data_IF_803098729083
#
_entry.id   IF_803098729083
#
_cell.length_a   1.000
_cell.length_b   1.000
_cell.length_c   1.000
_cell.angle_alpha   90.00
_cell.angle_beta   90.00
_cell.angle_gamma   90.00
#
_symmetry.space_group_name_H-M   'P 1'
#
loop_
_entity.id
_entity.type
_entity.pdbx_description
1 polymer ?
#
# COMPACT_ATOMS: atom_id res chain seq x y z
N UNK A 1 -0.74 -21.12 7.25
CA UNK A 1 0.52 -20.48 8.03
C UNK A 1 0.81 -18.96 7.61
N UNK A 2 1.67 -18.08 8.21
CA UNK A 2 2.04 -16.95 8.28
C UNK A 2 2.62 -16.80 6.91
N UNK A 3 2.74 -16.14 6.07
CA UNK A 3 3.30 -15.85 4.62
C UNK A 3 4.13 -14.36 5.19
N UNK A 4 3.69 -13.33 5.46
CA UNK A 4 4.94 -12.52 5.87
C UNK A 4 4.47 -11.80 7.27
N UNK A 5 5.93 -11.05 7.70
CA UNK A 5 5.77 -10.87 9.45
C UNK A 5 6.33 -9.27 9.44
N UNK A 6 5.52 -8.04 9.46
CA UNK A 6 6.10 -6.89 9.34
C UNK A 6 5.93 -6.18 11.14
N UNK A 7 6.48 -5.60 11.18
CA UNK A 7 6.38 -4.74 12.29
C UNK A 7 8.05 -4.57 12.41
N UNK A 8 8.71 -4.81 11.81
CA UNK A 8 10.23 -4.58 11.91
C UNK A 8 10.44 -3.52 11.20
N UNK A 9 10.49 -2.17 11.58
CA UNK A 9 10.32 -0.72 11.42
C UNK A 9 10.32 0.28 12.31
N UNK A 10 10.36 1.56 11.65
CA UNK A 10 10.74 2.60 12.68
C UNK A 10 10.60 3.89 11.86
N UNK A 11 9.84 4.76 13.04
CA UNK A 11 9.32 6.22 12.62
C UNK A 11 10.27 7.15 12.65
N UNK A 12 10.98 7.59 11.56
CA UNK A 12 11.78 8.74 11.76
C UNK A 12 11.68 9.81 11.20
N UNK A 13 10.17 10.39 10.93
CA UNK A 13 9.76 11.55 9.57
C UNK A 13 10.20 12.58 10.73
N UNK A 14 10.66 12.66 12.21
CA UNK A 14 10.79 13.92 12.46
C UNK A 14 12.04 14.16 12.89
N UNK A 15 13.03 13.29 13.57
CA UNK A 15 13.97 13.06 13.26
C UNK A 15 14.35 11.22 13.55
N UNK A 16 15.63 10.97 13.77
CA UNK A 16 16.26 9.66 14.44
C UNK A 16 17.04 9.56 15.28
N UNK A 17 16.66 9.16 16.51
CA UNK A 17 17.48 9.08 17.12
C UNK A 17 18.46 8.08 17.07
N UNK A 18 19.86 7.89 18.10
CA UNK A 18 20.67 7.10 17.99
C UNK A 18 20.51 5.77 17.68
N UNK A 19 19.75 5.16 18.54
CA UNK A 19 18.95 3.90 18.41
C UNK A 19 18.50 3.40 17.40
N UNK A 20 17.44 4.29 16.66
CA UNK A 20 16.86 4.24 15.46
C UNK A 20 17.60 4.71 14.11
N UNK A 21 19.01 5.22 14.45
CA UNK A 21 19.64 5.26 13.17
C UNK A 21 20.52 3.65 13.47
N UNK A 22 20.90 2.86 14.89
CA UNK A 22 21.34 1.75 14.46
C UNK A 22 20.53 0.74 14.19
N UNK A 23 19.43 0.69 14.41
CA UNK A 23 18.08 -0.24 14.11
C UNK A 23 18.40 0.07 12.66
N UNK A 24 18.37 1.10 11.89
CA UNK A 24 17.96 1.27 10.25
C UNK A 24 19.60 0.64 9.73
N UNK A 25 20.77 0.32 10.43
CA UNK A 25 21.73 -0.60 10.20
C UNK A 25 21.63 -1.87 10.29
N UNK A 26 20.98 -2.80 10.67
CA UNK A 26 20.25 -3.73 10.64
C UNK A 26 19.54 -4.08 9.53
N UNK A 27 18.73 -3.85 8.66
CA UNK A 27 17.67 -3.66 8.24
C UNK A 27 17.88 -4.83 6.85
N UNK A 28 19.31 -4.41 6.17
CA UNK A 28 19.63 -4.86 5.05
C UNK A 28 20.03 -6.87 5.61
N UNK A 29 20.68 -6.64 6.53
CA UNK A 29 21.48 -8.55 7.28
C UNK A 29 19.77 -9.15 7.65
N UNK A 30 19.12 -8.42 8.17
CA UNK A 30 17.79 -9.16 8.72
C UNK A 30 16.81 -9.54 7.56
N UNK A 31 16.61 -8.69 6.63
CA UNK A 31 15.82 -9.29 5.31
C UNK A 31 16.64 -9.74 4.19
N UNK A 32 18.18 -9.64 4.53
CA UNK A 32 18.58 -10.82 3.37
C UNK A 32 18.48 -12.25 4.21
N UNK A 33 18.88 -12.51 5.23
CA UNK A 33 18.76 -13.37 5.94
C UNK A 33 17.41 -14.32 6.13
N UNK A 34 16.38 -13.56 6.48
CA UNK A 34 15.02 -14.13 6.65
C UNK A 34 13.90 -14.06 5.07
N UNK A 35 13.42 -14.88 5.22
CA UNK A 35 12.53 -15.03 4.51
C UNK A 35 11.21 -14.37 3.97
N UNK A 36 10.48 -14.20 5.55
CA UNK A 36 9.16 -13.86 5.58
C UNK A 36 9.21 -12.62 6.38
N UNK A 37 10.37 -11.90 7.43
CA UNK A 37 10.62 -10.47 8.27
C UNK A 37 10.53 -9.67 6.69
N UNK A 38 9.67 -8.65 7.13
CA UNK A 38 9.20 -7.62 5.67
C UNK A 38 9.84 -6.17 6.91
N UNK A 39 10.53 -5.09 6.15
CA UNK A 39 10.44 -4.18 6.85
C UNK A 39 10.04 -2.72 6.47
N UNK A 40 9.45 -1.94 7.08
CA UNK A 40 9.05 -0.71 6.53
C UNK A 40 9.38 0.59 7.43
N UNK A 41 9.72 1.76 6.87
CA UNK A 41 10.56 2.86 7.51
C UNK A 41 9.34 4.30 6.69
N UNK A 42 8.79 4.73 8.27
CA UNK A 42 8.30 6.25 7.65
C UNK A 42 9.21 7.58 7.93
N UNK A 43 9.33 7.72 6.99
CA UNK A 43 10.56 9.30 6.70
C UNK A 43 9.49 10.33 6.54
N UNK A 44 8.88 10.64 6.60
CA UNK A 44 8.23 12.07 6.20
C UNK A 44 6.75 11.78 7.00
N UNK A 45 5.89 13.13 6.97
CA UNK A 45 4.78 13.53 7.29
C UNK A 45 4.12 14.88 6.31
N UNK A 46 3.11 15.29 6.15
CA UNK A 46 1.79 16.12 6.14
C UNK A 46 2.85 17.62 6.87
N UNK A 47 3.02 17.01 8.30
CA UNK A 47 3.17 18.28 9.17
C UNK A 47 4.40 18.40 9.40
N UNK A 48 5.73 17.19 9.73
CA UNK A 48 6.91 17.16 9.19
C UNK A 48 7.97 17.62 8.18
N UNK A 49 7.22 17.56 6.82
CA UNK A 49 7.68 17.53 5.89
C UNK A 49 8.78 16.12 5.81
N UNK A 50 9.73 15.79 4.98
CA UNK A 50 10.40 14.50 4.81
C UNK A 50 11.97 15.30 5.64
N UNK A 51 12.13 13.67 6.17
CA UNK A 51 13.85 13.66 6.61
C UNK A 51 14.60 12.80 5.53
N UNK A 52 14.56 14.41 4.62
CA UNK A 52 16.07 13.74 3.75
C UNK A 52 17.32 13.42 4.35
N UNK A 53 17.48 13.11 5.67
CA UNK A 53 18.88 12.24 5.84
C UNK A 53 18.69 11.05 6.23
N UNK A 54 17.50 10.77 6.59
CA UNK A 54 16.83 9.05 6.76
C UNK A 54 16.66 8.84 5.36
N UNK A 55 16.22 9.67 4.37
CA UNK A 55 15.98 9.12 3.01
C UNK A 55 17.41 8.98 2.56
N UNK A 56 18.89 9.38 2.69
CA UNK A 56 19.70 9.43 2.39
C UNK A 56 20.55 8.06 2.56
N UNK A 57 20.18 7.95 4.52
CA UNK A 57 20.67 6.64 4.71
C UNK A 57 19.83 5.35 4.21
N UNK A 58 18.52 5.49 4.11
CA UNK A 58 17.83 4.46 3.58
C UNK A 58 18.54 4.27 1.91
N UNK A 59 18.65 4.91 1.01
CA UNK A 59 19.38 4.87 0.13
C UNK A 59 20.49 3.89 -0.21
N UNK A 60 21.35 4.11 0.91
CA UNK A 60 22.07 3.42 1.23
C UNK A 60 22.13 1.84 1.57
N UNK A 61 21.18 1.30 2.85
CA UNK A 61 20.47 0.45 2.73
C UNK A 61 19.68 -0.54 1.57
N UNK A 62 19.02 0.21 0.93
CA UNK A 62 18.54 -0.32 -0.05
C UNK A 62 19.50 -0.92 -1.09
N UNK A 63 20.68 -0.12 -1.57
CA UNK A 63 21.31 -0.81 -2.29
C UNK A 63 22.59 -1.63 -1.60
N UNK A 64 23.02 -1.73 -0.14
CA UNK A 64 23.25 -2.73 0.53
C UNK A 64 22.30 -4.10 0.88
N UNK A 65 20.93 -3.70 0.68
CA UNK A 65 20.06 -5.04 0.38
C UNK A 65 19.75 -5.69 -1.05
N UNK A 66 20.06 -4.66 -1.63
CA UNK A 66 19.89 -5.81 -2.97
C UNK A 66 21.27 -6.29 -3.76
N UNK A 67 22.29 -5.71 -3.10
CA UNK A 67 23.76 -6.66 -3.36
C UNK A 67 23.80 -7.57 -2.65
N UNK A 68 23.24 -7.58 -0.93
CA UNK A 68 23.28 -8.93 -0.67
C UNK A 68 21.99 -10.10 -1.04
N UNK A 69 21.49 -9.39 -2.18
CA UNK A 69 20.42 -10.87 -2.54
C UNK A 69 20.36 -10.69 -3.94
N UNK A 70 21.52 -10.13 -4.33
CA UNK A 70 21.64 -10.15 -5.87
C UNK A 70 21.81 -11.17 -6.90
N UNK A 71 21.66 -12.73 -6.01
CA UNK A 71 21.91 -14.29 -6.55
C UNK A 71 20.30 -14.40 -6.76
N UNK A 72 19.77 -13.52 -6.41
CA UNK A 72 17.96 -13.74 -6.07
C UNK A 72 17.20 -12.64 -6.82
N UNK A 73 17.67 -12.53 -7.21
CA UNK A 73 16.74 -11.05 -8.59
C UNK A 73 16.57 -10.30 -6.79
N UNK A 74 17.73 -9.81 -6.56
CA UNK A 74 17.52 -8.65 -4.83
C UNK A 74 16.18 -8.38 -4.70
N UNK A 75 15.28 -10.07 -4.56
CA UNK A 75 14.40 -9.94 -3.98
C UNK A 75 14.24 -9.43 -2.39
N UNK A 76 15.28 -9.37 -1.68
CA UNK A 76 15.63 -8.40 -0.60
C UNK A 76 14.43 -7.43 -0.45
N UNK A 77 14.71 -6.56 -1.35
CA UNK A 77 14.58 -4.84 -1.75
C UNK A 77 12.79 -5.26 -1.71
N UNK A 78 12.16 -6.43 -1.74
CA UNK A 78 10.52 -6.69 -2.06
C UNK A 78 9.78 -7.00 -1.03
N UNK A 79 10.73 -6.73 0.50
CA UNK A 79 10.19 -6.66 1.25
C UNK A 79 10.54 -5.62 2.01
N UNK A 80 11.14 -5.02 1.55
CA UNK A 80 11.28 -3.07 2.42
C UNK A 80 10.28 -2.32 1.82
N UNK A 81 10.05 -1.22 2.64
CA UNK A 81 8.74 -0.33 2.40
C UNK A 81 9.39 1.30 2.54
N UNK A 82 9.13 2.22 1.99
CA UNK A 82 9.37 3.57 2.59
C UNK A 82 8.30 4.11 2.76
N UNK A 83 8.06 4.61 4.00
CA UNK A 83 6.33 5.39 4.03
C UNK A 83 6.72 6.79 3.80
N UNK A 84 5.87 7.75 3.65
CA UNK A 84 5.67 8.76 4.02
C UNK A 84 3.61 9.01 4.01
N UNK A 85 3.40 9.77 5.39
CA UNK A 85 1.92 9.76 5.87
C UNK A 85 1.89 8.57 6.64
N UNK A 86 2.06 7.22 6.87
CA UNK A 86 1.96 6.26 7.52
C UNK A 86 0.78 6.55 8.20
N UNK A 87 -0.58 5.79 8.61
CA UNK A 87 -1.63 5.83 9.16
C UNK A 87 -1.30 4.21 9.63
N UNK A 88 -2.11 4.73 11.28
CA UNK A 88 -2.27 3.68 12.18
C UNK A 88 -3.53 2.69 11.41
N UNK A 89 -2.83 1.29 11.87
CA UNK A 89 -3.46 0.13 11.27
C UNK A 89 -3.41 -0.08 10.09
N UNK A 90 -2.50 0.26 9.33
CA UNK A 90 -2.22 0.05 7.75
C UNK A 90 -2.04 -1.49 7.61
N UNK A 91 -3.10 -2.16 6.67
CA UNK A 91 -3.04 -3.73 6.29
C UNK A 91 -1.59 -4.11 5.40
N UNK A 92 -0.94 -2.90 5.29
CA UNK A 92 0.14 -3.04 4.44
C UNK A 92 1.06 -4.34 4.92
N UNK A 93 1.26 -5.14 3.71
CA UNK A 93 2.03 -6.64 4.05
C UNK A 93 3.68 -6.13 4.35
N UNK A 94 4.48 -5.21 3.78
CA UNK A 94 5.72 -4.40 4.30
C UNK A 94 5.77 -3.53 5.46
N UNK A 95 4.58 -3.11 5.92
CA UNK A 95 4.88 -1.84 6.67
C UNK A 95 3.09 -2.16 7.24
N UNK A 96 3.26 -3.07 7.99
CA UNK A 96 1.98 -2.54 9.00
C UNK A 96 2.50 -1.60 10.05
N UNK A 97 1.57 -0.84 10.64
CA UNK A 97 1.73 -0.51 11.76
C UNK A 97 0.78 -0.53 12.85
N UNK A 98 1.16 -0.74 13.95
CA UNK A 98 -0.12 -0.70 15.27
C UNK A 98 -0.87 0.41 15.42
N UNK A 99 -1.72 0.81 15.42
CA UNK A 99 -2.55 2.09 16.33
C UNK A 99 -2.20 2.12 17.63
N UNK A 100 -2.88 3.44 18.09
CA UNK A 100 -3.08 3.20 19.92
C UNK A 100 -4.75 2.92 20.15
N UNK A 101 -5.07 2.04 19.23
CA UNK A 101 -6.27 1.34 19.45
C UNK A 101 -6.40 0.66 21.28
N UNK A 102 -7.41 0.25 21.84
CA UNK A 102 -7.66 -0.62 22.88
C UNK A 102 -7.26 -2.05 22.80
N UNK A 103 -7.73 -2.65 21.19
CA UNK A 103 -7.34 -4.03 21.45
C UNK A 103 -6.11 -4.76 20.95
N UNK A 104 -5.75 -6.00 21.77
CA UNK A 104 -4.50 -6.47 21.45
C UNK A 104 -4.11 -7.10 20.19
N UNK A 105 -5.22 -7.02 19.27
CA UNK A 105 -5.27 -7.36 18.09
C UNK A 105 -6.59 -7.16 17.43
N UNK A 106 -6.10 -6.80 15.96
CA UNK A 106 -6.96 -5.89 14.79
C UNK A 106 -6.72 -6.93 13.76
N UNK A 107 -8.24 -7.75 12.97
CA UNK A 107 -7.61 -8.25 11.68
C UNK A 107 -8.69 -7.07 10.59
N UNK A 108 -7.09 -6.47 10.04
CA UNK A 108 -7.49 -5.92 8.58
C UNK A 108 -7.25 -6.63 7.21
N UNK A 109 -8.15 -6.06 6.24
CA UNK A 109 -7.89 -7.11 5.05
C UNK A 109 -7.51 -5.94 4.22
N UNK A 110 -6.37 -6.25 3.24
CA UNK A 110 -6.32 -5.48 2.19
C UNK A 110 -6.19 -6.45 0.56
N UNK A 111 -7.10 -5.34 0.08
CA UNK A 111 -7.13 -6.10 -1.07
C UNK A 111 -6.39 -5.98 -2.40
N UNK A 112 -6.10 -6.53 -3.20
CA UNK A 112 -5.42 -5.96 -4.51
C UNK A 112 -6.31 -6.33 -5.51
N UNK A 113 -6.68 -4.99 -5.76
CA UNK A 113 -7.78 -4.72 -6.71
C UNK A 113 -7.26 -3.79 -8.59
N UNK A 114 -5.67 -4.32 -8.70
CA UNK A 114 -5.52 -3.78 -10.51
C UNK A 114 -6.44 -4.64 -11.32
N UNK A 115 -5.67 -6.03 -11.43
CA UNK A 115 -6.83 -6.52 -11.90
C UNK A 115 -8.05 -6.36 -12.37
N UNK A 116 -9.14 -6.31 -11.38
CA UNK A 116 -10.33 -6.41 -11.42
C UNK A 116 -10.78 -4.58 -12.10
N UNK A 117 -10.34 -3.79 -11.60
CA UNK A 117 -10.58 -2.47 -11.84
C UNK A 117 -9.96 -2.47 -13.62
N UNK A 118 -8.78 -2.76 -13.88
CA UNK A 118 -8.53 -2.99 -15.24
C UNK A 118 -9.56 -3.44 -16.32
N UNK A 119 -9.80 -4.62 -16.02
CA UNK A 119 -10.91 -5.70 -16.48
C UNK A 119 -12.04 -4.88 -16.88
N UNK A 120 -12.58 -4.16 -15.81
CA UNK A 120 -13.70 -3.68 -15.96
C UNK A 120 -13.94 -2.04 -16.56
N UNK A 121 -12.74 -1.40 -16.55
CA UNK A 121 -12.50 -0.72 -17.55
C UNK A 121 -12.49 -0.51 -19.05
N UNK A 122 -11.62 -1.60 -19.08
CA UNK A 122 -11.01 -2.37 -20.45
C UNK A 122 -12.15 -2.51 -21.56
N UNK A 123 -13.53 -2.51 -20.85
CA UNK A 123 -14.98 -3.19 -21.25
C UNK A 123 -15.30 -1.61 -21.81
N UNK A 124 -15.06 -0.38 -21.45
CA UNK A 124 -15.81 0.87 -21.60
C UNK A 124 -14.74 1.38 -22.00
N UNK A 125 -13.86 1.01 -22.81
CA UNK A 125 -13.13 1.51 -23.78
C UNK A 125 -13.62 2.66 -24.77
N UNK A 126 -13.05 3.95 -25.28
CA UNK A 126 -13.96 4.69 -25.79
C UNK A 126 -14.78 5.96 -25.31
N UNK A 127 -15.37 4.86 -24.03
CA UNK A 127 -16.32 6.24 -23.19
C UNK A 127 -16.24 7.26 -22.60
N UNK A 128 -16.53 8.06 -22.09
CA UNK A 128 -16.65 9.35 -21.26
C UNK A 128 -15.57 8.67 -20.52
N UNK A 129 -15.14 9.99 -19.84
CA UNK A 129 -14.02 10.15 -18.91
C UNK A 129 -15.02 9.76 -17.27
N UNK A 130 -16.17 10.31 -17.14
CA UNK A 130 -17.04 10.46 -16.66
C UNK A 130 -17.65 9.12 -16.06
N UNK A 131 -18.02 8.38 -17.52
CA UNK A 131 -18.20 6.72 -17.54
C UNK A 131 -17.38 5.57 -16.59
N UNK A 132 -15.86 6.15 -17.03
CA UNK A 132 -14.75 5.45 -16.81
C UNK A 132 -15.01 5.33 -14.68
N UNK A 133 -14.87 7.07 -14.76
CA UNK A 133 -14.80 7.14 -13.03
C UNK A 133 -15.92 6.32 -12.22
N UNK A 134 -17.14 6.12 -12.87
CA UNK A 134 -18.06 5.70 -12.16
C UNK A 134 -17.91 4.22 -12.39
N UNK A 135 -17.31 3.57 -13.30
CA UNK A 135 -17.19 2.30 -13.59
C UNK A 135 -15.91 1.58 -12.28
N UNK A 136 -14.72 2.81 -12.27
CA UNK A 136 -14.05 2.53 -11.55
C UNK A 136 -14.21 2.37 -9.96
N UNK A 137 -15.64 3.50 -9.85
CA UNK A 137 -16.65 3.94 -8.54
C UNK A 137 -16.98 2.43 -8.27
N UNK A 138 -17.77 2.29 -9.07
CA UNK A 138 -18.83 0.71 -8.46
C UNK A 138 -17.89 -0.27 -8.59
N UNK A 139 -16.63 -0.69 -9.44
CA UNK A 139 -15.84 -1.85 -9.13
C UNK A 139 -15.14 -1.73 -7.94
N UNK A 140 -14.75 -0.74 -7.38
CA UNK A 140 -13.76 -0.56 -6.24
C UNK A 140 -15.11 -0.58 -4.86
N UNK A 141 -16.33 -0.31 -5.07
CA UNK A 141 -17.26 -0.58 -3.76
C UNK A 141 -17.55 -2.36 -3.70
N UNK A 142 -17.61 -2.89 -5.40
CA UNK A 142 -17.73 -4.30 -5.28
C UNK A 142 -16.81 -4.96 -4.30
N UNK A 143 -15.22 -4.62 -4.45
CA UNK A 143 -14.64 -5.26 -3.77
C UNK A 143 -14.57 -5.12 -2.52
N UNK A 144 -14.66 -3.71 -1.89
CA UNK A 144 -14.97 -3.90 -0.68
C UNK A 144 -15.45 -4.40 0.39
N UNK A 145 -17.15 -4.49 -0.63
CA UNK A 145 -17.94 -5.37 0.00
C UNK A 145 -17.66 -6.75 0.11
N UNK A 146 -16.98 -7.50 -1.03
CA UNK A 146 -16.41 -8.46 -0.92
C UNK A 146 -15.20 -8.28 0.35
N UNK A 147 -14.41 -7.75 0.70
CA UNK A 147 -13.16 -7.44 1.56
C UNK A 147 -13.61 -8.09 3.09
N UNK A 148 -14.69 -6.86 3.05
CA UNK A 148 -15.72 -6.81 4.35
C UNK A 148 -16.42 -8.12 4.73
N UNK A 149 -16.81 -8.74 3.97
CA UNK A 149 -17.54 -10.03 4.36
C UNK A 149 -16.38 -10.93 4.27
N UNK A 150 -14.96 -11.08 4.33
CA UNK A 150 -14.24 -11.49 4.55
C UNK A 150 -13.88 -11.55 5.77
N UNK A 151 -13.55 -10.30 6.17
CA UNK A 151 -12.60 -9.26 7.19
C UNK A 151 -13.91 -9.97 8.12
N UNK A 152 -14.91 -9.64 8.30
CA UNK A 152 -16.16 -10.44 9.42
C UNK A 152 -16.11 -11.91 10.16
N UNK A 153 -16.19 -12.46 8.89
CA UNK A 153 -15.67 -13.97 9.26
C UNK A 153 -14.62 -14.13 9.42
N UNK A 154 -13.45 -13.75 9.04
CA UNK A 154 -12.09 -14.26 10.07
C UNK A 154 -12.24 -13.44 11.27
N UNK A 155 -13.05 -12.44 11.68
CA UNK A 155 -13.18 -11.26 12.85
C UNK A 155 -13.80 -12.76 13.83
N UNK A 156 -15.24 -13.42 13.37
CA UNK A 156 -15.64 -14.10 13.87
C UNK A 156 -15.08 -15.41 14.43
N UNK A 157 -13.74 -16.32 13.35
CA UNK A 157 -13.33 -17.52 13.64
C UNK A 157 -12.06 -17.10 14.72
N UNK A 158 -11.86 -15.68 14.22
CA UNK A 158 -10.67 -15.82 15.12
C UNK A 158 -10.70 -14.92 16.26
N UNK A 159 -11.80 -14.88 16.57
CA UNK A 159 -12.34 -14.04 18.16
C UNK A 159 -11.29 -12.24 18.42
N UNK A 160 -10.85 -12.11 16.78
CA UNK A 160 -10.45 -10.67 17.56
C UNK A 160 -11.07 -9.73 16.22
N UNK A 161 -11.23 -8.51 16.88
CA UNK A 161 -11.74 -7.21 16.38
C UNK A 161 -11.69 -6.93 14.63
N UNK A 162 -12.55 -6.58 13.88
CA UNK A 162 -12.50 -6.20 12.81
C UNK A 162 -11.78 -4.53 12.94
N UNK A 163 -10.95 -4.28 11.99
CA UNK A 163 -10.57 -3.04 11.92
C UNK A 163 -11.13 -2.35 10.52
N UNK A 164 -10.68 -2.43 9.57
CA UNK A 164 -10.24 -1.93 8.09
C UNK A 164 -10.79 -2.54 7.04
N UNK A 165 -10.86 -2.15 5.97
CA UNK A 165 -10.79 -2.85 4.84
C UNK A 165 -9.69 -1.95 3.60
N UNK A 166 -8.61 -2.12 3.44
CA UNK A 166 -8.00 -1.46 2.49
C UNK A 166 -7.98 -1.85 1.11
N UNK A 167 -8.77 -0.48 0.23
CA UNK A 167 -8.75 -1.25 -1.31
C UNK A 167 -7.66 0.06 -1.88
N UNK A 168 -6.50 -0.54 -1.71
CA UNK A 168 -5.33 0.73 -2.50
C UNK A 168 -4.89 -0.52 -3.91
N UNK A 169 -4.68 0.54 -4.65
CA UNK A 169 -4.90 -0.43 -6.26
C UNK A 169 -2.91 -1.06 -6.05
N UNK A 170 -3.02 -1.12 -4.98
CA UNK A 170 -1.11 -1.99 -4.80
C UNK A 170 -1.10 -3.52 -5.68
N UNK A 171 -0.10 -3.13 -6.76
CA UNK A 171 0.08 -3.94 -7.66
C UNK A 171 0.64 -5.27 -7.14
N UNK A 172 0.17 -5.98 -7.83
CA UNK A 172 1.02 -7.46 -7.65
C UNK A 172 2.53 -8.06 -9.12
N UNK A 173 3.12 -8.43 -9.17
CA UNK A 173 4.12 -8.94 -10.06
C UNK A 173 3.41 -9.76 -11.22
N UNK A 174 2.13 -10.05 -10.77
CA UNK A 174 0.82 -11.49 -11.63
C UNK A 174 0.67 -10.33 -13.17
N UNK A 175 0.69 -11.24 -14.09
CA UNK A 175 0.22 -10.09 -15.21
C UNK A 175 -0.96 -9.88 -15.40
N UNK A 176 -1.24 -8.80 -15.97
CA UNK A 176 -2.84 -7.92 -15.59
C UNK A 176 -2.47 -6.79 -14.58
N UNK A 177 -1.98 -7.12 -13.41
CA UNK A 177 -2.15 -6.42 -12.00
C UNK A 177 -1.32 -5.53 -11.75
N UNK A 178 -1.55 -4.24 -12.80
CA UNK A 178 -0.37 -3.37 -12.37
C UNK A 178 -1.44 -1.72 -13.19
N UNK A 179 -1.16 -0.87 -11.83
CA UNK A 179 -2.20 0.01 -12.25
C UNK A 179 -1.38 1.43 -13.52
N UNK A 180 -0.75 1.07 -13.98
CA UNK A 180 -0.24 1.44 -15.14
C UNK A 180 -1.38 1.06 -16.11
N UNK A 181 -1.57 -0.71 -16.14
CA UNK A 181 -2.55 -0.90 -17.37
C UNK A 181 -4.07 -0.07 -17.36
N UNK A 182 -4.34 0.26 -16.12
CA UNK A 182 -5.74 0.62 -15.80
C UNK A 182 -5.63 2.30 -16.41
N UNK A 183 -4.67 3.30 -16.46
CA UNK A 183 -4.25 4.20 -16.53
C UNK A 183 -4.35 4.39 -17.83
N UNK A 184 -3.73 3.31 -19.07
CA UNK A 184 -3.94 2.89 -20.62
C UNK A 184 -4.97 2.93 -20.69
N UNK A 185 -5.68 1.76 -20.03
CA UNK A 185 -7.19 1.80 -20.40
C UNK A 185 -8.13 2.90 -20.58
N UNK A 186 -7.59 3.96 -19.69
CA UNK A 186 -8.41 5.38 -19.59
C UNK A 186 -8.28 5.98 -20.84
N UNK A 187 -7.25 5.32 -21.47
CA UNK A 187 -7.45 6.49 -22.95
C UNK A 187 -5.85 6.73 -23.35
N UNK A 188 -4.69 6.65 -22.42
CA UNK A 188 -3.46 6.99 -22.12
C UNK A 188 -2.48 5.90 -23.25
N UNK A 189 -1.69 6.95 -24.47
CA UNK A 189 -0.73 6.21 -24.87
C UNK A 189 0.00 4.97 -24.33
N UNK A 190 0.43 5.68 -22.95
CA UNK A 190 1.52 5.19 -21.59
C UNK A 190 1.71 6.04 -21.06
N UNK A 191 2.00 4.99 -19.42
CA UNK A 191 1.96 5.74 -18.77
C UNK A 191 3.34 6.81 -18.96
N UNK A 192 3.24 8.00 -18.35
CA UNK A 192 4.56 8.73 -18.07
C UNK A 192 3.96 9.78 -19.60
N UNK A 193 2.89 9.44 -20.72
CA UNK A 193 2.88 10.63 -21.45
C UNK A 193 1.53 11.83 -20.86
N UNK A 194 1.27 12.58 -21.14
CA UNK A 194 0.00 13.70 -21.19
C UNK A 194 -1.25 13.31 -20.46
N UNK A 195 -1.58 13.39 -19.78
CA UNK A 195 -2.48 13.23 -18.65
C UNK A 195 -2.58 11.95 -17.95
N UNK A 196 -1.21 11.64 -17.64
CA UNK A 196 -1.42 10.54 -16.63
C UNK A 196 -1.99 11.00 -15.31
N UNK A 197 -0.96 12.48 -14.73
CA UNK A 197 -1.37 12.93 -13.65
C UNK A 197 -3.05 13.10 -13.55
N UNK A 198 -3.64 13.46 -14.66
CA UNK A 198 -4.74 13.57 -14.60
C UNK A 198 -5.25 12.66 -14.32
N UNK A 199 -5.37 11.17 -15.03
CA UNK A 199 -6.03 9.52 -14.66
C UNK A 199 -5.91 9.03 -13.28
N UNK A 200 -4.11 9.44 -12.51
CA UNK A 200 -4.35 9.19 -11.44
C UNK A 200 -5.14 10.15 -11.00
N UNK A 201 -5.16 11.31 -10.58
CA UNK A 201 -6.48 12.09 -9.75
C UNK A 201 -7.84 11.93 -9.83
N UNK A 202 -8.03 11.11 -11.12
CA UNK A 202 -9.45 10.55 -10.78
C UNK A 202 -9.62 9.26 -10.65
N UNK A 203 -8.75 8.24 -11.17
CA UNK A 203 -8.71 7.60 -9.89
C UNK A 203 -8.82 7.25 -8.63
N UNK A 204 -7.57 7.98 -7.98
CA UNK A 204 -7.78 8.14 -6.33
C UNK A 204 -8.74 8.56 -5.97
N UNK A 205 -9.89 9.90 -6.72
CA UNK A 205 -10.81 10.54 -6.30
C UNK A 205 -12.13 9.88 -6.48
N UNK A 206 -12.25 8.46 -7.52
CA UNK A 206 -12.99 7.48 -7.36
C UNK A 206 -13.04 6.50 -5.95
N UNK A 207 -11.94 6.58 -5.64
CA UNK A 207 -11.54 5.75 -4.61
C UNK A 207 -11.99 6.29 -3.29
N UNK A 208 -11.69 7.46 -2.70
CA UNK A 208 -12.07 8.12 -2.14
C UNK A 208 -13.14 8.72 -1.26
N UNK A 209 -14.28 8.25 -2.74
CA UNK A 209 -15.96 8.55 -2.61
C UNK A 209 -16.43 7.65 -1.94
N UNK A 210 -15.66 6.53 -2.17
CA UNK A 210 -15.74 5.13 -1.56
C UNK A 210 -15.47 4.29 -0.02
N UNK A 211 -14.88 5.25 0.61
CA UNK A 211 -13.95 4.85 1.45
C UNK A 211 -14.74 6.33 2.79
N UNK A 212 -14.91 7.05 2.00
CA UNK A 212 -15.52 8.21 2.94
C UNK A 212 -17.35 8.65 3.31
N UNK A 213 -18.39 7.34 2.42
CA UNK A 213 -19.35 8.12 2.23
C UNK A 213 -20.31 8.61 3.75
N UNK A 214 -19.71 8.13 5.03
CA UNK A 214 -20.30 8.58 6.32
C UNK A 214 -20.06 9.97 6.97
N UNK A 215 -18.83 10.79 6.01
CA UNK A 215 -18.48 12.50 7.14
C UNK A 215 -19.59 13.54 6.13
N UNK A 216 -20.03 13.15 5.04
CA UNK A 216 -20.82 13.59 4.34
C UNK A 216 -22.25 13.87 4.67
N UNK A 217 -22.71 13.10 5.48
CA UNK A 217 -23.92 12.86 5.82
C UNK A 217 -24.43 13.31 7.43
N UNK A 218 -23.43 13.96 7.85
CA UNK A 218 -23.66 14.37 9.51
C UNK A 218 -23.08 15.78 9.20
N UNK A 219 -23.51 16.79 8.79
CA UNK A 219 -24.25 18.39 8.86
C UNK A 219 -25.38 18.43 8.51
#
# INVERSE_FOLDING_TARGET
>A
GIDFIGGYGALVHKSATPGELEFLETIPDALASTKKVCSSVNVGSTKSGINMDAVRILGEKIKRLAYLTRDRDSIGCTKFVAFCNAVEDNPFMAGAFNGTGEGDAVINVGVSGPGVVQYAVSKAKGESIDTIAEIIKKTAFKITRVGQLVAKEASRRLNAEFGIVDLSLAPTPKIGDSVAHILEEMGLSSVGAHGTTACLAISNLSLIHISEPTRLGMI
#
